data_IF_354378243646
#
_entry.id   IF_354378243646
#
_cell.length_a   1.000
_cell.length_b   1.000
_cell.length_c   1.000
_cell.angle_alpha   90.00
_cell.angle_beta   90.00
_cell.angle_gamma   90.00
#
_symmetry.space_group_name_H-M   'P 1'
#
loop_
_entity.id
_entity.type
_entity.pdbx_description
1 polymer ?
#
# COMPACT_ATOMS: atom_id res chain seq x y z
N UNK A 1 1.69 24.92 -42.58
CA UNK A 1 0.85 24.29 -42.13
C UNK A 1 1.75 23.25 -41.08
N UNK A 2 1.38 22.31 -41.90
CA UNK A 2 1.95 20.68 -41.34
C UNK A 2 2.63 20.72 -39.96
N UNK A 3 3.88 21.26 -40.16
CA UNK A 3 4.83 21.50 -39.40
C UNK A 3 4.59 22.05 -38.14
N UNK A 4 4.15 23.02 -38.05
CA UNK A 4 3.30 24.07 -36.85
C UNK A 4 2.74 23.13 -35.72
N UNK A 5 1.64 22.83 -36.41
CA UNK A 5 0.69 21.74 -35.67
C UNK A 5 1.51 20.50 -35.18
N UNK A 6 2.50 19.47 -35.66
CA UNK A 6 3.61 18.73 -35.42
C UNK A 6 4.16 19.16 -34.14
N UNK A 7 4.93 19.89 -34.10
CA UNK A 7 5.74 20.67 -33.00
C UNK A 7 4.69 20.76 -31.72
N UNK A 8 3.48 21.25 -31.97
CA UNK A 8 2.17 21.78 -30.97
C UNK A 8 1.85 20.29 -30.26
N UNK A 9 1.62 19.35 -31.37
CA UNK A 9 1.34 17.86 -30.69
C UNK A 9 2.61 17.25 -29.40
N UNK A 10 3.67 17.49 -30.50
CA UNK A 10 5.28 16.48 -29.91
C UNK A 10 5.16 17.74 -28.52
N UNK A 11 4.61 19.04 -28.56
CA UNK A 11 4.71 19.42 -26.91
C UNK A 11 3.55 19.05 -26.04
N UNK A 12 2.60 19.23 -26.77
CA UNK A 12 1.42 18.61 -25.75
C UNK A 12 1.60 17.38 -24.83
N UNK A 13 1.88 16.37 -26.23
CA UNK A 13 2.71 15.21 -25.13
C UNK A 13 3.76 15.43 -24.26
N UNK A 14 5.07 15.94 -24.90
CA UNK A 14 5.95 15.88 -23.59
C UNK A 14 5.14 16.34 -22.59
N UNK A 15 4.60 17.53 -22.32
CA UNK A 15 4.06 18.09 -21.12
C UNK A 15 2.70 17.06 -20.59
N UNK A 16 2.49 16.22 -21.33
CA UNK A 16 1.29 15.53 -20.34
C UNK A 16 2.21 13.96 -19.57
N UNK A 17 3.04 13.79 -20.19
CA UNK A 17 4.01 12.51 -20.14
C UNK A 17 4.79 13.27 -18.69
N UNK A 18 5.32 14.47 -18.71
CA UNK A 18 6.04 15.15 -17.57
C UNK A 18 4.51 15.25 -16.15
N UNK A 19 3.75 15.55 -16.67
CA UNK A 19 2.69 16.20 -15.18
C UNK A 19 2.49 14.78 -14.76
N UNK A 20 2.27 13.62 -15.58
CA UNK A 20 1.60 12.06 -15.22
C UNK A 20 3.20 11.76 -14.26
N UNK A 21 3.83 11.98 -14.68
CA UNK A 21 5.18 10.95 -14.43
C UNK A 21 5.62 11.63 -12.72
N UNK A 22 5.14 13.41 -12.80
CA UNK A 22 5.27 13.77 -11.35
C UNK A 22 4.32 13.33 -10.81
N UNK A 23 3.45 13.51 -11.10
CA UNK A 23 2.11 13.19 -10.04
C UNK A 23 2.37 11.98 -9.69
N UNK A 24 2.65 11.05 -10.35
CA UNK A 24 2.91 9.57 -9.63
C UNK A 24 3.91 9.43 -8.87
N UNK A 25 5.33 10.38 -8.91
CA UNK A 25 6.58 10.29 -8.19
C UNK A 25 5.88 10.86 -6.68
N UNK A 26 4.98 12.24 -6.66
CA UNK A 26 4.65 13.13 -5.51
C UNK A 26 3.51 11.99 -4.99
N UNK A 27 2.85 11.06 -5.80
CA UNK A 27 1.63 10.07 -4.82
C UNK A 27 2.73 8.98 -4.16
N UNK A 28 3.89 8.02 -5.06
CA UNK A 28 4.88 7.49 -4.13
C UNK A 28 5.41 7.86 -3.07
N UNK A 29 5.63 9.20 -3.00
CA UNK A 29 6.45 10.48 -1.94
C UNK A 29 6.14 10.11 -0.53
N UNK A 30 4.26 10.54 -0.95
CA UNK A 30 3.42 11.15 0.07
C UNK A 30 2.86 9.70 0.86
N UNK A 31 2.86 8.64 -0.40
CA UNK A 31 1.49 7.09 0.78
C UNK A 31 2.70 6.17 0.87
N UNK A 32 3.98 5.80 0.37
CA UNK A 32 4.78 5.23 0.47
C UNK A 32 6.27 5.60 1.25
N UNK A 33 6.15 7.07 1.04
CA UNK A 33 7.51 7.46 1.66
C UNK A 33 8.94 7.56 0.51
N UNK A 34 8.76 7.25 -0.16
CA UNK A 34 9.37 7.15 -1.48
C UNK A 34 9.43 7.37 -2.92
N UNK A 35 10.51 7.59 -3.76
CA UNK A 35 10.09 7.76 -5.22
C UNK A 35 10.58 6.68 -6.07
N UNK A 36 11.17 5.63 -5.29
CA UNK A 36 11.41 4.51 -5.94
C UNK A 36 10.38 3.36 -5.64
N UNK A 37 10.36 2.60 -7.01
CA UNK A 37 9.58 1.98 -7.61
C UNK A 37 10.10 -0.01 -7.14
N UNK A 38 10.96 -0.24 -6.26
CA UNK A 38 11.88 -1.16 -6.29
C UNK A 38 11.70 -1.47 -4.08
N UNK A 39 11.25 -2.98 -4.65
CA UNK A 39 11.27 -3.12 -2.86
C UNK A 39 10.29 -2.68 -2.04
N UNK A 40 10.22 -3.53 -0.95
CA UNK A 40 8.96 -2.87 0.20
C UNK A 40 9.45 -1.63 0.42
N UNK A 41 8.98 -0.62 0.57
CA UNK A 41 8.41 0.52 0.95
C UNK A 41 8.86 0.49 2.57
N UNK A 42 9.69 2.25 2.32
CA UNK A 42 9.69 2.35 3.97
C UNK A 42 8.32 2.89 4.82
N UNK A 43 7.07 3.06 4.03
CA UNK A 43 5.87 3.32 5.10
C UNK A 43 4.87 2.83 3.91
N UNK A 44 3.62 2.82 4.62
CA UNK A 44 2.58 2.81 3.93
C UNK A 44 1.17 3.92 4.45
N UNK A 45 0.86 4.58 4.12
CA UNK A 45 -0.49 5.07 4.10
C UNK A 45 -1.45 4.36 4.03
N UNK A 46 -2.29 4.30 4.96
CA UNK A 46 -3.68 3.49 4.99
C UNK A 46 -4.64 4.07 6.08
N UNK A 47 -5.79 4.38 5.36
CA UNK A 47 -7.06 4.70 6.33
C UNK A 47 -6.42 5.77 7.30
N UNK A 48 -5.54 6.81 6.85
CA UNK A 48 -5.47 8.01 7.32
C UNK A 48 -4.08 7.69 8.44
N UNK A 49 -3.94 6.61 8.63
CA UNK A 49 -3.01 5.90 9.22
C UNK A 49 -1.43 5.56 8.68
N UNK A 50 -0.26 5.80 9.43
CA UNK A 50 1.11 5.34 8.93
C UNK A 50 1.84 4.50 9.66
N UNK A 51 1.84 3.67 8.77
CA UNK A 51 2.31 1.98 9.00
C UNK A 51 3.84 2.04 8.73
N UNK A 52 4.59 1.47 9.57
CA UNK A 52 6.27 1.32 9.28
C UNK A 52 6.64 -0.49 9.24
N UNK A 53 7.11 -0.78 8.44
CA UNK A 53 8.13 -2.30 8.38
C UNK A 53 8.43 -2.33 10.16
N UNK A 54 7.43 -3.31 10.68
CA UNK A 54 8.13 -4.14 11.42
C UNK A 54 9.43 -4.63 11.22
N UNK A 55 9.75 -5.75 12.35
CA UNK A 55 11.31 -6.47 12.18
C UNK A 55 11.42 -6.75 10.43
N UNK A 56 12.31 -6.38 9.75
CA UNK A 56 11.97 -6.69 8.51
C UNK A 56 13.50 -8.04 8.33
N UNK A 57 13.75 -8.02 9.14
CA UNK A 57 14.72 -9.48 9.22
C UNK A 57 14.02 -10.84 8.99
N UNK A 58 12.31 -11.07 9.40
CA UNK A 58 11.63 -12.14 9.60
C UNK A 58 10.49 -11.81 8.40
N UNK A 59 10.53 -12.38 7.59
CA UNK A 59 8.87 -12.86 7.07
C UNK A 59 7.91 -13.64 7.80
N UNK A 60 6.80 -13.36 7.65
CA UNK A 60 6.02 -13.97 8.23
C UNK A 60 5.52 -15.09 7.21
N UNK A 61 5.03 -16.53 6.87
CA UNK A 61 4.18 -17.20 6.47
C UNK A 61 2.86 -16.53 6.21
N UNK A 62 2.17 -17.27 4.61
CA UNK A 62 0.83 -17.18 5.05
C UNK A 62 -0.06 -18.14 6.43
N UNK A 63 0.66 -19.09 6.39
CA UNK A 63 -0.08 -19.84 7.75
C UNK A 63 0.08 -19.01 8.73
N UNK A 64 1.08 -18.33 9.01
CA UNK A 64 1.39 -16.81 10.20
C UNK A 64 0.23 -16.53 10.14
N UNK A 65 0.51 -15.22 9.46
CA UNK A 65 -0.58 -14.62 8.97
C UNK A 65 -2.19 -15.00 9.22
N UNK A 66 -2.56 -15.73 8.86
CA UNK A 66 -4.06 -16.19 8.76
C UNK A 66 -4.10 -16.87 10.06
N UNK A 67 -3.03 -17.59 11.07
CA UNK A 67 -3.37 -17.64 12.61
C UNK A 67 -3.37 -16.84 12.90
N UNK A 68 -2.77 -15.78 13.30
CA UNK A 68 -2.80 -14.65 13.80
C UNK A 68 -4.39 -13.67 13.45
N UNK A 69 -4.64 -13.58 12.81
CA UNK A 69 -5.81 -13.57 12.33
C UNK A 69 -6.99 -13.91 13.11
N UNK A 70 -7.07 -15.08 12.59
CA UNK A 70 -8.31 -15.68 13.39
C UNK A 70 -7.92 -15.98 14.93
N UNK A 71 -6.91 -15.94 15.37
CA UNK A 71 -6.88 -15.28 17.02
C UNK A 71 -7.49 -14.58 16.98
N UNK A 72 -7.06 -13.34 16.23
CA UNK A 72 -7.97 -11.93 16.66
C UNK A 72 -9.64 -11.92 16.31
N UNK A 73 -10.04 -12.78 16.00
CA UNK A 73 -11.87 -12.75 15.49
C UNK A 73 -11.78 -11.57 14.43
N UNK A 74 -10.58 -11.68 13.52
CA UNK A 74 -10.53 -11.11 12.20
C UNK A 74 -10.96 -11.86 10.86
N UNK A 75 -11.94 -11.06 10.53
CA UNK A 75 -12.75 -11.52 9.34
C UNK A 75 -11.61 -11.43 7.64
N UNK A 76 -10.69 -12.46 7.44
CA UNK A 76 -10.20 -12.67 6.38
C UNK A 76 -8.98 -11.69 6.04
N UNK A 77 -8.11 -12.07 5.33
CA UNK A 77 -7.17 -11.26 4.52
C UNK A 77 -7.86 -10.49 3.51
N UNK A 78 -8.11 -9.26 2.89
CA UNK A 78 -8.13 -8.67 1.59
C UNK A 78 -6.89 -7.50 1.40
N UNK A 79 -7.02 -7.79 0.53
CA UNK A 79 -5.85 -7.03 -0.76
C UNK A 79 -6.58 -5.58 -0.63
N UNK A 80 -5.61 -4.47 -0.05
CA UNK A 80 -6.49 -2.88 0.04
C UNK A 80 -5.64 -2.43 -0.95
N UNK A 81 -4.30 -2.86 -1.83
CA UNK A 81 -3.75 -2.06 -3.04
C UNK A 81 -2.30 -2.85 -3.39
N UNK A 82 -1.63 -1.69 -3.74
CA UNK A 82 -0.17 -2.36 -4.23
C UNK A 82 0.72 -1.62 -3.95
N UNK A 83 1.50 -2.05 -3.64
CA UNK A 83 2.83 -0.93 -3.62
C UNK A 83 3.72 -0.40 -4.43
N UNK A 84 4.55 0.64 -4.50
CA UNK A 84 5.17 1.11 -6.35
C UNK A 84 5.52 0.04 -7.05
N UNK A 85 6.10 -0.90 -6.60
CA UNK A 85 7.08 -2.26 -7.09
C UNK A 85 6.06 -3.55 -7.62
N UNK A 86 4.48 -2.86 -7.31
CA UNK A 86 3.45 -3.83 -7.78
C UNK A 86 2.95 -5.27 -6.47
N UNK A 87 4.12 -5.09 -6.00
CA UNK A 87 3.79 -5.78 -4.73
C UNK A 87 2.78 -6.16 -3.64
N UNK A 88 1.32 -6.83 -3.55
CA UNK A 88 0.15 -6.82 -2.89
C UNK A 88 0.28 -6.12 -1.42
N UNK A 89 -0.62 -5.40 -1.43
CA UNK A 89 -0.78 -4.70 0.65
C UNK A 89 -1.82 -5.52 0.67
N UNK A 90 -1.90 -6.69 1.96
CA UNK A 90 -2.73 -7.14 2.16
C UNK A 90 -3.33 -6.71 3.74
N UNK A 91 -4.62 -6.31 4.26
CA UNK A 91 -4.99 -6.07 5.30
C UNK A 91 -6.53 -7.21 6.12
N UNK A 92 -6.50 -6.99 7.19
CA UNK A 92 -7.53 -7.52 7.44
C UNK A 92 -8.57 -6.64 7.84
N UNK A 93 -9.55 -6.76 6.63
CA UNK A 93 -11.13 -5.70 6.50
C UNK A 93 -12.16 -6.36 7.62
N UNK A 94 -12.25 -5.68 8.73
CA UNK A 94 -13.93 -6.02 9.28
C UNK A 94 -14.71 -6.01 7.94
N UNK A 95 -15.46 -7.21 8.58
CA UNK A 95 -16.91 -7.00 7.73
C UNK A 95 -17.73 -5.76 8.28
N UNK A 96 -18.77 -5.39 7.62
CA UNK A 96 -19.72 -4.47 8.01
C UNK A 96 -20.56 -4.96 8.50
N UNK A 97 -20.87 -5.97 9.16
CA UNK A 97 -21.55 -6.55 9.96
C UNK A 97 -21.19 -5.82 11.48
N UNK A 98 -19.60 -6.70 11.49
CA UNK A 98 -18.89 -6.45 12.69
C UNK A 98 -18.59 -5.05 12.99
N UNK A 99 -18.15 -4.40 11.81
CA UNK A 99 -17.98 -2.66 12.26
C UNK A 99 -19.43 -2.39 12.86
N UNK A 100 -20.72 -2.68 12.32
CA UNK A 100 -21.69 -2.07 13.14
C UNK A 100 -22.03 -2.41 14.61
N UNK A 101 -21.70 -3.91 14.34
CA UNK A 101 -22.09 -4.46 15.89
C UNK A 101 -20.93 -3.69 17.30
N UNK A 102 -19.51 -3.51 16.65
CA UNK A 102 -18.65 -3.16 17.19
C UNK A 102 -17.98 -1.10 17.70
N UNK A 103 -18.47 -0.70 16.82
CA UNK A 103 -18.69 0.70 17.03
C UNK A 103 -17.39 1.09 17.19
N UNK A 104 -16.46 0.20 16.22
CA UNK A 104 -14.78 0.22 16.03
C UNK A 104 -14.31 1.12 14.85
N UNK A 105 -12.99 1.81 14.90
CA UNK A 105 -12.47 1.91 13.84
C UNK A 105 -12.08 0.95 12.71
N UNK A 106 -12.05 1.26 11.03
CA UNK A 106 -12.37 0.76 10.12
C UNK A 106 -10.24 -0.18 10.02
N UNK A 107 -9.88 0.91 10.40
CA UNK A 107 -8.20 0.71 10.53
C UNK A 107 -7.69 -0.02 11.41
N UNK A 108 -7.25 -1.43 10.79
CA UNK A 108 -6.79 -2.21 11.02
C UNK A 108 -5.20 -1.95 12.02
N UNK A 109 -4.65 -2.95 12.94
CA UNK A 109 -3.72 -2.15 13.22
C UNK A 109 -2.23 -2.62 12.78
N UNK A 110 -2.09 -3.53 11.84
CA UNK A 110 -0.87 -3.81 11.01
C UNK A 110 -1.76 -4.00 9.35
N UNK A 111 -0.64 -4.24 8.50
CA UNK A 111 -1.07 -4.54 7.47
C UNK A 111 0.15 -5.40 6.99
N UNK A 112 0.12 -6.00 5.98
CA UNK A 112 1.29 -6.57 5.48
C UNK A 112 1.32 -6.67 3.94
N UNK A 113 2.74 -6.92 3.46
CA UNK A 113 3.40 -6.26 1.92
C UNK A 113 3.38 -7.70 1.78
N UNK A 114 2.67 -8.59 0.96
CA UNK A 114 3.76 -9.78 0.25
C UNK A 114 4.47 -9.59 -0.37
N UNK A 115 6.10 -10.15 -0.26
CA UNK A 115 7.20 -10.02 -0.99
C UNK A 115 7.71 -11.60 -1.84
N UNK A 116 6.67 -12.43 -1.68
CA UNK A 116 7.05 -13.15 -2.22
C UNK A 116 5.34 -14.62 -2.52
N UNK A 117 5.66 -15.92 -2.92
CA UNK A 117 4.54 -16.46 -2.56
C UNK A 117 3.83 -17.03 -1.51
N UNK A 118 4.78 -17.34 -0.34
CA UNK A 118 4.30 -17.09 1.33
C UNK A 118 5.25 -16.05 1.59
N UNK A 119 5.37 -15.18 1.52
CA UNK A 119 6.57 -14.51 2.04
C UNK A 119 5.53 -12.98 2.37
N UNK A 120 5.81 -12.56 3.52
CA UNK A 120 5.23 -11.41 4.68
C UNK A 120 5.95 -10.44 5.20
N UNK A 121 5.61 -8.98 5.18
CA UNK A 121 6.32 -8.30 6.08
C UNK A 121 5.27 -7.70 6.68
N UNK A 122 5.14 -7.70 7.60
CA UNK A 122 4.21 -6.99 9.06
C UNK A 122 4.50 -5.63 9.07
N UNK A 123 4.03 -4.73 8.55
CA UNK A 123 3.69 -3.00 9.00
C UNK A 123 2.71 -3.20 9.58
N UNK A 124 3.29 -2.09 10.97
CA UNK A 124 2.60 -2.04 12.53
C UNK A 124 2.73 -0.04 12.15
N UNK A 125 1.65 -0.01 12.97
CA UNK A 125 0.86 1.59 12.99
C UNK A 125 2.44 2.38 14.09
N UNK A 126 2.65 3.11 13.81
CA UNK A 126 3.94 3.81 14.53
C UNK A 126 3.09 5.00 15.81
N UNK A 127 3.44 4.34 16.86
CA UNK A 127 3.02 4.85 18.23
C UNK A 127 2.07 4.19 18.47
N UNK A 128 2.06 3.23 18.78
CA UNK A 128 1.53 2.07 19.47
C UNK A 128 1.95 2.55 21.00
N UNK A 129 0.66 1.99 21.85
CA UNK A 129 1.00 2.94 23.21
C UNK A 129 2.57 1.94 23.83
#
# INVERSE_FOLDING_TARGET
>A
MRRRTAILVLLSVTVAILVAGTSIAVYNRLYFGTFYTTGAPPRINYCGRTYYPGDTSRADSSAYVTSFLASNRQSGLTRIGSTPSGMPIIANVMSPENRASFHTDVCTMEVWVQTGEDSYVAYVLSGGP
#
